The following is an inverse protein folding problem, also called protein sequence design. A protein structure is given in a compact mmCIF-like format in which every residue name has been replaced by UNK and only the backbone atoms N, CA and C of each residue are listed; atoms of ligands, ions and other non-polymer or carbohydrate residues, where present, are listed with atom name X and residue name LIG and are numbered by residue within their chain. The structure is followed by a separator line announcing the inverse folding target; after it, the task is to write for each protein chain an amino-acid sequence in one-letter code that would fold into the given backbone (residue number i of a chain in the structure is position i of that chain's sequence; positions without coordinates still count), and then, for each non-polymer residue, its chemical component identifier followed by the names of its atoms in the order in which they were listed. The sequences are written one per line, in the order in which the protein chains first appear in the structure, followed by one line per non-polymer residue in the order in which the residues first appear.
data_IF_686713210704
#
_entry.id   IF_686713210704
#
_cell.length_a   1.000
_cell.length_b   1.000
_cell.length_c   1.000
_cell.angle_alpha   90.00
_cell.angle_beta   90.00
_cell.angle_gamma   90.00
#
_symmetry.space_group_name_H-M   'P 1'
#
loop_
_entity.id
_entity.type
_entity.pdbx_description
1 polymer ?
#
# COMPACT_ATOMS: atom_id res chain seq x y z
N UNK A 1 -65.04 20.17 22.26
CA UNK A 1 -63.47 21.09 22.50
C UNK A 1 -63.24 21.25 21.24
N UNK A 2 -62.26 22.63 20.90
CA UNK A 2 -61.74 22.72 19.36
C UNK A 2 -60.09 22.50 18.87
N UNK A 3 -60.88 22.04 17.63
CA UNK A 3 -59.45 21.80 16.39
C UNK A 3 -58.45 22.85 17.00
N UNK A 4 -57.14 22.19 16.50
CA UNK A 4 -56.00 22.82 15.72
C UNK A 4 -55.44 22.25 14.93
N UNK A 5 -55.35 22.71 13.79
CA UNK A 5 -55.15 22.23 12.59
C UNK A 5 -53.69 22.02 12.72
N UNK A 6 -53.08 20.86 11.73
CA UNK A 6 -51.86 21.16 11.00
C UNK A 6 -51.86 22.07 9.84
N UNK A 7 -50.46 23.04 10.26
CA UNK A 7 -49.86 23.88 8.98
C UNK A 7 -48.47 24.06 9.78
N UNK A 8 -47.23 23.50 8.46
CA UNK A 8 -46.04 23.70 8.09
C UNK A 8 -45.83 24.20 8.39
N UNK A 9 -44.37 24.02 9.32
CA UNK A 9 -42.61 24.76 9.01
C UNK A 9 -41.62 23.78 8.23
N UNK A 10 -41.33 24.12 7.16
CA UNK A 10 -40.33 23.64 6.51
C UNK A 10 -38.87 24.63 7.45
N UNK A 11 -38.13 23.79 7.73
CA UNK A 11 -37.13 23.94 7.53
C UNK A 11 -36.17 22.81 7.33
N UNK A 12 -35.82 23.35 5.85
CA UNK A 12 -34.78 22.64 4.85
C UNK A 12 -33.03 22.55 5.42
N UNK A 13 -32.67 21.40 6.01
CA UNK A 13 -31.44 21.35 6.19
C UNK A 13 -31.18 20.41 5.48
N UNK A 14 -31.19 21.01 4.00
CA UNK A 14 -30.52 20.53 2.56
C UNK A 14 -29.47 21.25 2.57
N UNK A 15 -28.23 21.36 2.76
CA UNK A 15 -27.37 22.41 2.74
C UNK A 15 -26.41 22.88 3.66
N UNK A 16 -25.77 21.69 4.25
CA UNK A 16 -24.44 22.33 5.46
C UNK A 16 -23.35 21.00 5.51
N UNK A 17 -23.69 20.02 4.55
CA UNK A 17 -22.85 18.90 5.34
C UNK A 17 -22.46 18.44 3.64
N UNK A 18 -22.65 18.74 2.94
CA UNK A 18 -21.85 18.59 1.43
C UNK A 18 -20.55 19.88 0.81
N UNK A 19 -20.23 20.75 1.93
CA UNK A 19 -19.23 21.59 1.82
C UNK A 19 -17.76 21.11 2.43
N UNK A 20 -17.79 20.24 2.95
CA UNK A 20 -16.12 19.95 3.55
C UNK A 20 -16.16 18.31 3.20
N UNK A 21 -16.30 18.04 2.74
CA UNK A 21 -15.60 16.82 2.08
C UNK A 21 -14.22 17.74 1.42
N UNK A 22 -13.17 18.18 1.90
CA UNK A 22 -12.18 18.26 1.82
C UNK A 22 -11.59 16.99 1.14
N UNK A 23 -11.07 17.33 0.14
CA UNK A 23 -10.58 16.10 -0.71
C UNK A 23 -9.22 15.93 0.35
N UNK A 24 -8.83 15.23 1.05
CA UNK A 24 -7.28 15.37 2.04
C UNK A 24 -6.24 14.70 0.35
N UNK A 25 -5.87 15.93 -0.10
CA UNK A 25 -5.11 16.36 -1.34
C UNK A 25 -3.71 16.68 0.17
N UNK A 26 -3.61 15.85 1.19
CA UNK A 26 -2.28 16.12 1.88
C UNK A 26 -1.24 14.81 0.93
N UNK A 27 -0.87 15.27 -0.35
CA UNK A 27 0.62 14.75 -0.56
C UNK A 27 0.67 15.91 -1.41
N UNK A 28 1.52 16.61 -1.11
CA UNK A 28 2.51 17.42 -2.17
C UNK A 28 2.93 16.80 -3.01
N UNK A 29 3.11 17.10 -3.79
CA UNK A 29 4.14 16.50 -5.41
C UNK A 29 5.48 16.94 -4.71
N UNK A 30 6.57 16.67 -4.50
CA UNK A 30 8.01 17.46 -4.66
C UNK A 30 8.32 17.85 -6.17
N UNK A 31 8.21 18.82 -5.99
CA UNK A 31 8.86 19.89 -7.18
C UNK A 31 10.22 19.76 -7.99
N UNK A 32 10.80 20.03 -6.56
CA UNK A 32 12.10 19.16 -7.27
C UNK A 32 12.28 18.02 -7.40
N UNK A 33 11.76 17.03 -7.74
CA UNK A 33 11.78 15.64 -8.63
C UNK A 33 12.49 14.49 -7.62
N UNK A 34 12.26 15.01 -6.07
CA UNK A 34 13.53 13.95 -5.44
C UNK A 34 12.63 13.01 -4.98
N UNK A 35 11.82 12.47 -5.23
CA UNK A 35 10.59 11.52 -5.14
C UNK A 35 9.57 11.58 -4.01
N UNK A 36 8.23 11.47 -4.44
CA UNK A 36 7.03 11.38 -3.53
C UNK A 36 6.66 10.26 -2.55
N UNK A 37 6.24 10.58 -1.62
CA UNK A 37 5.41 10.23 -0.58
C UNK A 37 4.11 10.35 -0.55
N UNK A 38 3.13 8.45 -1.19
CA UNK A 38 1.78 8.85 -0.95
C UNK A 38 1.60 7.90 -0.21
N UNK A 39 0.21 8.59 0.91
CA UNK A 39 0.00 7.89 1.50
C UNK A 39 -1.41 7.52 1.90
N UNK A 40 -1.94 6.26 1.82
CA UNK A 40 -3.04 5.56 2.18
C UNK A 40 -3.37 5.75 3.71
N UNK A 41 -4.29 6.44 3.76
CA UNK A 41 -4.66 7.12 5.17
C UNK A 41 -5.16 6.07 5.97
N UNK A 42 -5.70 4.87 4.86
CA UNK A 42 -6.26 3.76 6.08
C UNK A 42 -6.61 2.66 5.33
N UNK A 43 -6.28 1.62 5.64
CA UNK A 43 -6.62 0.34 5.62
C UNK A 43 -7.58 -0.35 6.96
N UNK A 44 -8.74 -0.94 6.06
CA UNK A 44 -9.19 -1.84 7.59
C UNK A 44 -10.17 -3.44 6.73
N UNK A 45 -9.64 -4.52 7.21
CA UNK A 45 -10.53 -5.33 7.64
C UNK A 45 -11.38 -6.17 8.67
N UNK A 46 -11.66 -4.91 9.45
CA UNK A 46 -12.78 -4.86 10.49
C UNK A 46 -13.76 -5.58 10.13
N UNK A 47 -14.74 -6.60 11.01
CA UNK A 47 -15.85 -6.94 10.33
C UNK A 47 -16.88 -6.34 11.79
N UNK A 48 -17.98 -5.50 10.93
CA UNK A 48 -18.59 -4.55 11.77
C UNK A 48 -20.46 -5.53 11.77
N UNK A 49 -20.26 -6.99 11.38
CA UNK A 49 -20.76 -7.51 11.29
C UNK A 49 -20.73 -9.08 10.97
N UNK A 50 -20.99 -9.89 11.73
CA UNK A 50 -20.82 -11.73 11.41
C UNK A 50 -20.66 -12.16 9.82
N UNK A 51 -19.75 -12.29 9.14
CA UNK A 51 -19.97 -12.70 7.75
C UNK A 51 -18.98 -11.64 7.09
N UNK A 52 -18.93 -10.19 7.55
CA UNK A 52 -18.96 -9.01 6.62
C UNK A 52 -17.77 -8.18 6.81
N UNK A 53 -16.85 -8.69 6.82
CA UNK A 53 -15.66 -8.18 7.04
C UNK A 53 -15.14 -7.38 5.91
N UNK A 54 -14.83 -5.71 5.95
CA UNK A 54 -14.38 -5.10 4.74
C UNK A 54 -12.97 -5.42 4.41
N UNK A 55 -12.96 -5.39 2.73
CA UNK A 55 -12.18 -5.37 1.97
C UNK A 55 -11.30 -3.85 1.36
N UNK A 56 -9.69 -3.83 1.79
CA UNK A 56 -9.24 -2.75 1.45
C UNK A 56 -8.78 -2.82 -0.01
N UNK A 57 -9.14 -2.07 -1.06
CA UNK A 57 -8.50 -2.11 -2.18
C UNK A 57 -7.36 -0.79 -2.53
N UNK A 58 -6.13 -1.25 -3.02
CA UNK A 58 -4.90 -0.55 -3.54
C UNK A 58 -4.82 -0.33 -4.78
N UNK A 59 -4.63 0.90 -5.15
CA UNK A 59 -4.18 1.11 -6.41
C UNK A 59 -3.04 2.33 -6.45
N UNK A 60 -1.67 1.99 -6.81
CA UNK A 60 -0.57 2.93 -7.07
C UNK A 60 -0.49 3.04 -9.10
N UNK A 61 -0.62 4.15 -9.03
CA UNK A 61 -0.09 4.37 -10.67
C UNK A 61 1.21 5.11 -10.78
N UNK A 62 1.71 4.62 -11.53
CA UNK A 62 3.13 5.06 -12.31
C UNK A 62 2.91 6.00 -13.38
N UNK A 63 2.44 7.27 -13.66
CA UNK A 63 1.68 8.44 -14.36
C UNK A 63 2.99 8.66 -15.31
N UNK A 64 4.06 8.34 -14.88
CA UNK A 64 5.25 8.70 -16.06
C UNK A 64 5.37 7.98 -17.10
N UNK A 65 6.82 8.87 -17.73
CA UNK A 65 7.73 7.70 -19.05
C UNK A 65 8.50 6.90 -18.56
N UNK A 66 8.98 6.43 -17.54
CA UNK A 66 9.88 6.04 -17.28
C UNK A 66 9.79 5.05 -15.78
N UNK A 67 10.29 3.74 -15.61
CA UNK A 67 9.59 2.74 -14.68
C UNK A 67 10.10 3.49 -13.27
N UNK A 68 9.80 2.86 -12.56
CA UNK A 68 9.75 3.76 -10.92
C UNK A 68 10.28 2.48 -10.36
N UNK A 69 11.08 2.65 -8.91
CA UNK A 69 10.76 1.22 -7.86
C UNK A 69 10.88 2.05 -6.42
N UNK A 70 9.61 1.73 -6.16
CA UNK A 70 9.07 2.29 -4.46
C UNK A 70 8.62 1.22 -3.49
N UNK A 71 8.89 2.04 -2.47
CA UNK A 71 9.06 1.12 -1.09
C UNK A 71 7.07 1.11 -0.87
N UNK A 72 6.51 0.05 -0.61
CA UNK A 72 5.57 -0.32 0.03
C UNK A 72 5.80 -0.93 1.45
N UNK A 73 5.15 0.02 2.55
CA UNK A 73 4.81 -0.03 3.94
C UNK A 73 3.48 -0.71 4.58
N UNK A 74 2.81 -1.02 5.16
CA UNK A 74 1.64 -1.48 5.91
C UNK A 74 2.44 -1.44 7.23
N UNK A 75 1.82 -0.45 7.97
CA UNK A 75 2.13 -0.31 9.43
C UNK A 75 0.56 -0.74 10.40
N UNK A 76 0.21 -1.43 11.30
CA UNK A 76 -0.74 -1.39 11.77
C UNK A 76 -1.00 0.38 12.59
N UNK A 77 -2.39 0.21 13.17
CA UNK A 77 -3.29 1.43 13.52
C UNK A 77 -2.99 1.64 14.84
N UNK A 78 -2.67 1.03 15.80
CA UNK A 78 -2.00 1.05 17.72
C UNK A 78 -0.44 1.93 17.50
N UNK A 79 0.38 1.44 17.32
CA UNK A 79 1.65 2.41 17.44
C UNK A 79 2.29 2.61 15.79
N UNK A 80 1.69 2.33 14.82
CA UNK A 80 2.68 2.51 13.56
C UNK A 80 3.62 1.02 13.31
N UNK A 81 3.19 0.21 14.03
CA UNK A 81 4.62 -1.06 13.83
C UNK A 81 4.49 -1.55 12.42
N UNK A 82 5.75 -1.82 11.84
CA UNK A 82 5.39 -2.05 10.48
C UNK A 82 5.29 -3.99 10.73
N UNK A 83 3.97 -4.11 9.82
CA UNK A 83 3.47 -5.30 9.33
C UNK A 83 3.72 -6.25 8.18
N UNK A 84 4.05 -5.46 7.47
CA UNK A 84 4.40 -5.83 5.63
C UNK A 84 5.22 -5.11 5.43
N UNK A 85 6.10 -5.28 4.43
CA UNK A 85 7.05 -4.32 3.37
C UNK A 85 7.53 -5.35 2.28
N UNK A 86 7.67 -4.23 1.27
CA UNK A 86 8.16 -4.97 0.09
C UNK A 86 8.56 -3.74 -1.19
N UNK A 87 9.87 -3.85 -1.62
CA UNK A 87 9.97 -2.93 -2.63
C UNK A 87 9.03 -3.48 -4.54
N UNK A 88 8.58 -2.55 -4.48
CA UNK A 88 7.34 -2.75 -5.63
C UNK A 88 8.32 -1.77 -6.96
N UNK A 89 7.73 -2.66 -8.30
CA UNK A 89 8.67 -1.74 -9.63
C UNK A 89 7.57 -1.87 -10.61
N UNK A 90 7.48 -0.88 -10.88
CA UNK A 90 6.45 -0.52 -12.18
C UNK A 90 6.84 0.11 -13.47
N UNK A 91 6.63 -0.58 -14.19
CA UNK A 91 7.31 -0.01 -15.92
C UNK A 91 6.45 1.68 -15.80
N UNK A 92 6.97 1.95 -16.94
CA UNK A 92 6.48 3.47 -17.18
C UNK A 92 4.86 3.00 -17.78
N UNK A 93 4.19 4.04 -17.33
CA UNK A 93 2.43 4.22 -17.32
C UNK A 93 1.77 2.88 -16.80
N UNK A 94 2.39 2.33 -15.92
CA UNK A 94 2.06 0.85 -15.28
C UNK A 94 0.68 1.64 -13.69
N UNK A 95 0.48 0.29 -13.48
CA UNK A 95 -0.99 0.85 -12.36
C UNK A 95 -0.62 -0.83 -11.54
N UNK A 96 -0.23 -1.11 -10.20
CA UNK A 96 -0.46 -2.06 -9.83
C UNK A 96 -1.82 -2.14 -8.92
N UNK A 97 -1.86 -3.12 -8.84
CA UNK A 97 -3.56 -3.34 -7.52
C UNK A 97 -3.47 -4.04 -6.53
N UNK A 98 -3.84 -3.97 -5.42
CA UNK A 98 -3.96 -5.03 -4.21
C UNK A 98 -5.04 -4.89 -3.60
N UNK A 99 -5.44 -6.16 -2.87
CA UNK A 99 -6.57 -6.20 -2.20
C UNK A 99 -5.82 -6.48 -0.43
N UNK A 100 -5.99 -5.91 0.69
CA UNK A 100 -5.93 -6.39 2.08
C UNK A 100 -7.16 -6.95 2.31
N UNK A 101 -7.10 -8.27 3.19
CA UNK A 101 -7.95 -9.48 3.34
C UNK A 101 -7.92 -9.46 4.80
N UNK A 102 -9.26 -10.27 4.89
CA UNK A 102 -9.43 -10.80 6.39
C UNK A 102 -8.64 -11.97 6.28
N UNK A 103 -7.84 -12.25 7.62
CA UNK A 103 -7.47 -13.74 7.28
C UNK A 103 -8.08 -14.32 9.20
N UNK A 104 -7.53 -15.41 9.48
CA UNK A 104 -8.13 -16.17 10.70
C UNK A 104 -7.54 -15.27 12.03
N UNK A 105 -6.53 -15.26 11.93
CA UNK A 105 -6.09 -13.88 13.09
C UNK A 105 -5.90 -12.71 13.09
N UNK A 106 -5.60 -12.46 11.78
CA UNK A 106 -5.64 -10.89 11.02
C UNK A 106 -5.90 -10.51 9.75
N UNK A 107 -4.98 -10.00 9.18
CA UNK A 107 -4.90 -9.46 7.72
C UNK A 107 -3.73 -9.92 6.90
N UNK A 108 -3.88 -10.05 5.62
CA UNK A 108 -2.99 -10.56 4.54
C UNK A 108 -3.19 -9.35 3.26
N UNK A 109 -2.46 -9.47 2.10
CA UNK A 109 -2.54 -8.89 0.89
C UNK A 109 -2.54 -9.95 0.18
N UNK A 110 -3.37 -9.22 -1.02
CA UNK A 110 -3.40 -10.00 -2.57
C UNK A 110 -3.16 -9.19 -3.73
N UNK A 111 -2.18 -9.81 -4.56
CA UNK A 111 -2.53 -9.06 -5.84
C UNK A 111 -2.52 -9.66 -7.18
N UNK A 112 -3.40 -9.46 -8.04
CA UNK A 112 -3.66 -10.55 -9.21
C UNK A 112 -3.00 -9.28 -10.49
N UNK A 113 -1.83 -8.44 -9.68
CA UNK A 113 -0.71 -7.76 -11.14
C UNK A 113 0.50 -8.46 -10.85
N UNK A 114 0.70 -8.40 -12.36
CA UNK A 114 2.50 -8.97 -12.33
C UNK A 114 3.26 -8.31 -12.46
N UNK A 115 3.37 -6.65 -12.09
CA UNK A 115 4.18 -5.69 -11.75
C UNK A 115 5.33 -6.53 -10.75
N UNK A 116 6.60 -6.32 -10.77
CA UNK A 116 7.67 -7.20 -10.47
C UNK A 116 7.65 -6.37 -8.38
N UNK A 117 7.47 -7.45 -7.82
CA UNK A 117 8.30 -6.97 -6.31
C UNK A 117 8.92 -7.98 -5.87
N UNK A 118 9.97 -7.53 -4.84
CA UNK A 118 11.17 -8.18 -4.45
C UNK A 118 10.95 -9.24 -3.49
N UNK A 119 9.37 -9.28 -2.74
CA UNK A 119 8.97 -10.59 -2.58
C UNK A 119 7.77 -11.06 -3.11
N UNK A 120 7.88 -12.14 -3.06
CA UNK A 120 6.16 -12.94 -3.64
C UNK A 120 5.11 -12.37 -2.80
N UNK A 121 4.50 -11.36 -3.41
CA UNK A 121 3.39 -11.38 -2.90
C UNK A 121 2.06 -12.03 -3.67
N UNK A 122 0.94 -12.99 -3.00
CA UNK A 122 0.39 -13.99 -3.08
C UNK A 122 -0.78 -13.19 -4.18
N UNK A 123 -1.36 -13.97 -5.05
CA UNK A 123 -1.60 -14.10 -6.22
C UNK A 123 -3.36 -15.06 -6.31
N UNK A 124 -3.40 -15.95 -4.68
CA UNK A 124 -4.60 -16.62 -3.99
C UNK A 124 -4.72 -16.09 -3.04
N UNK A 125 -6.46 -15.65 -2.69
CA UNK A 125 -6.81 -15.20 -1.91
C UNK A 125 -7.28 -16.44 -0.59
N UNK A 126 -7.21 -17.69 -1.28
CA UNK A 126 -7.45 -18.50 -0.13
C UNK A 126 -5.89 -18.41 0.95
N UNK A 127 -4.96 -18.28 0.20
CA UNK A 127 -3.69 -18.38 0.39
C UNK A 127 -2.58 -16.84 0.72
N UNK A 128 -3.10 -15.46 1.06
CA UNK A 128 -2.80 -14.39 1.19
C UNK A 128 -1.03 -13.74 2.04
N UNK A 129 -0.71 -13.35 1.28
CA UNK A 129 0.54 -12.80 2.20
C UNK A 129 0.42 -12.08 3.58
N UNK A 130 0.68 -13.04 4.74
CA UNK A 130 -0.23 -12.57 5.60
C UNK A 130 0.82 -12.05 6.24
N UNK A 131 0.11 -10.54 6.88
CA UNK A 131 1.16 -9.83 8.07
C UNK A 131 1.56 -10.21 9.14
N UNK A 132 2.82 -9.89 9.76
CA UNK A 132 3.14 -10.27 10.51
C UNK A 132 3.04 -9.18 11.90
N UNK A 133 3.88 -9.68 13.29
CA UNK A 133 3.68 -8.76 13.90
C UNK A 133 4.78 -9.10 15.05
N UNK A 134 5.99 -9.03 13.91
CA UNK A 134 7.53 -9.42 14.96
C UNK A 134 7.96 -7.73 15.27
N UNK A 135 7.33 -6.65 14.53
CA UNK A 135 8.05 -5.54 15.25
C UNK A 135 6.98 -4.79 16.23
N UNK A 136 6.58 -5.75 17.06
CA UNK A 136 5.89 -5.44 18.33
C UNK A 136 5.61 -6.87 19.21
N UNK A 137 6.53 -7.56 18.85
CA UNK A 137 6.39 -9.20 19.82
C UNK A 137 7.61 -9.33 19.81
N UNK A 138 7.70 -10.29 21.06
CA UNK A 138 9.70 -10.60 21.63
C UNK A 138 10.40 -9.33 22.51
N UNK A 139 11.51 -9.20 21.78
CA UNK A 139 12.22 -7.80 22.06
C UNK A 139 11.63 -6.70 21.37
N UNK A 140 10.52 -6.47 21.01
CA UNK A 140 9.85 -5.21 21.27
C UNK A 140 9.05 -5.44 21.46
N UNK A 141 7.97 -6.21 22.42
CA UNK A 141 7.27 -6.50 22.87
C UNK A 141 6.35 -5.37 23.39
N UNK A 142 5.07 -4.55 22.61
CA UNK A 142 4.13 -4.27 23.29
C UNK A 142 2.86 -4.81 24.13
N UNK A 143 3.01 -4.36 25.87
CA UNK A 143 2.62 -5.39 26.67
C UNK A 143 0.98 -5.15 26.65
N UNK A 144 0.59 -4.02 26.34
CA UNK A 144 -1.18 -3.98 26.10
C UNK A 144 -1.92 -5.28 25.18
N UNK A 145 -1.04 -5.27 23.57
CA UNK A 145 -1.22 -6.17 23.06
C UNK A 145 -0.58 -6.62 21.74
N UNK A 146 -0.10 -7.83 21.69
CA UNK A 146 0.75 -8.38 20.74
C UNK A 146 0.26 -9.33 19.90
N UNK A 147 -0.86 -9.19 19.35
CA UNK A 147 -1.62 -10.08 18.59
C UNK A 147 -1.67 -10.06 17.40
N UNK A 148 -2.12 -10.97 16.23
CA UNK A 148 -2.33 -10.02 14.81
C UNK A 148 -3.46 -9.38 14.67
N UNK A 149 -4.73 -9.22 15.34
CA UNK A 149 -5.78 -8.80 15.72
C UNK A 149 -5.17 -7.21 15.52
N UNK A 150 -4.39 -6.28 15.65
CA UNK A 150 -3.72 -5.45 15.56
C UNK A 150 -3.41 -5.31 13.95
N UNK A 151 -3.42 -6.32 13.19
CA UNK A 151 -2.83 -6.49 11.84
C UNK A 151 -3.87 -5.59 10.87
N UNK A 152 -5.54 -6.03 11.26
CA UNK A 152 -6.77 -5.61 10.62
C UNK A 152 -6.95 -4.33 10.15
N UNK A 153 -6.41 -3.44 11.08
CA UNK A 153 -6.44 -1.82 10.64
C UNK A 153 -4.88 -1.52 10.63
N UNK A 154 -4.75 0.00 9.75
CA UNK A 154 -4.01 0.78 9.86
C UNK A 154 -3.57 1.68 8.21
N UNK A 155 -2.86 1.92 8.31
CA UNK A 155 -2.46 2.74 6.52
C UNK A 155 -1.70 2.36 6.05
N UNK A 156 -0.91 2.71 4.71
CA UNK A 156 0.01 1.92 3.66
C UNK A 156 1.04 3.28 3.23
N UNK A 157 1.93 3.24 3.35
CA UNK A 157 3.22 4.43 3.00
C UNK A 157 3.62 3.66 1.74
N UNK A 158 3.43 4.27 0.66
CA UNK A 158 4.32 4.10 -0.54
C UNK A 158 5.40 5.46 -0.76
N UNK A 159 6.57 4.99 -0.64
CA UNK A 159 7.61 5.97 -0.60
C UNK A 159 8.54 5.43 -2.19
N UNK A 160 9.06 6.65 -2.67
CA UNK A 160 9.57 6.31 -4.23
C UNK A 160 10.87 6.44 -3.56
N UNK A 161 11.60 5.31 -4.63
CA UNK A 161 13.42 5.34 -4.34
C UNK A 161 13.94 5.64 -5.23
N UNK A 162 13.30 5.72 -6.31
CA UNK A 162 13.61 6.51 -7.83
C UNK A 162 13.25 5.95 -8.94
N UNK A 163 13.84 6.42 -10.03
CA UNK A 163 13.37 6.61 -11.38
C UNK A 163 14.71 4.95 -11.68
N UNK A 164 14.08 3.95 -12.58
CA UNK A 164 14.80 3.19 -13.53
C UNK A 164 15.15 3.27 -14.71
N UNK A 165 16.20 3.13 -15.18
CA UNK A 165 16.95 3.42 -16.88
C UNK A 165 17.25 2.05 -17.04
N UNK A 166 17.37 1.85 -18.72
CA UNK A 166 18.25 1.33 -19.40
C UNK A 166 18.48 0.03 -18.65
N UNK A 167 18.94 -1.10 -18.54
CA UNK A 167 18.77 -2.51 -18.14
C UNK A 167 17.75 -3.18 -16.83
N UNK A 168 17.99 -2.13 -16.59
CA UNK A 168 17.10 -2.13 -14.98
C UNK A 168 15.72 -2.01 -15.66
N UNK A 169 14.95 -1.06 -16.22
CA UNK A 169 14.42 -0.75 -16.56
C UNK A 169 13.43 -1.78 -17.68
N UNK A 170 14.25 -2.18 -18.67
CA UNK A 170 14.16 -3.39 -19.66
C UNK A 170 13.49 -4.88 -18.50
N UNK A 171 14.10 -5.11 -17.53
CA UNK A 171 13.42 -6.02 -16.94
C UNK A 171 12.35 -5.90 -15.89
N UNK A 172 11.61 -5.03 -15.43
CA UNK A 172 10.55 -4.64 -14.77
C UNK A 172 9.06 -4.36 -16.42
N UNK A 173 9.68 -4.13 -17.34
CA UNK A 173 9.04 -3.65 -18.36
C UNK A 173 7.92 -4.80 -18.92
N UNK A 174 6.78 -4.39 -19.11
CA UNK A 174 5.86 -5.77 -19.54
C UNK A 174 5.38 -5.97 -21.07
N UNK A 175 6.03 -7.43 -21.16
CA UNK A 175 6.37 -7.73 -22.50
C UNK A 175 4.68 -8.14 -22.66
N UNK A 176 5.20 -8.27 -24.34
CA UNK A 176 3.27 -8.26 -25.53
C UNK A 176 3.58 -9.64 -24.51
N UNK A 177 2.03 -10.36 -24.98
CA UNK A 177 1.99 -11.77 -24.22
C UNK A 177 0.48 -11.53 -23.83
N UNK A 178 -0.48 -12.91 -22.98
CA UNK A 178 -1.34 -12.84 -21.96
C UNK A 178 -1.46 -13.83 -21.22
N UNK A 179 -1.04 -13.90 -20.15
CA UNK A 179 -0.91 -12.52 -19.53
C UNK A 179 0.26 -11.65 -20.06
N UNK A 180 0.01 -10.05 -20.01
CA UNK A 180 1.13 -9.34 -19.93
C UNK A 180 1.79 -9.20 -18.96
N UNK A 181 3.56 -9.99 -18.78
CA UNK A 181 3.92 -9.91 -17.65
C UNK A 181 5.16 -9.44 -17.55
N UNK A 182 6.07 -8.47 -16.68
CA UNK A 182 7.06 -8.11 -16.87
C UNK A 182 8.48 -9.35 -17.30
N UNK A 183 9.25 -8.39 -17.80
CA UNK A 183 10.41 -9.41 -18.57
C UNK A 183 11.65 -10.08 -17.54
N UNK A 184 11.85 -10.40 -16.31
CA UNK A 184 12.31 -11.09 -15.36
C UNK A 184 11.96 -10.50 -13.96
N UNK A 185 10.77 -10.53 -13.56
CA UNK A 185 10.55 -10.59 -12.08
C UNK A 185 11.27 -11.18 -11.02
N UNK A 186 12.05 -12.89 -11.55
CA UNK A 186 13.08 -13.45 -10.71
C UNK A 186 14.25 -12.94 -10.70
N UNK A 187 14.67 -12.61 -11.74
CA UNK A 187 15.85 -11.71 -11.76
C UNK A 187 15.82 -10.45 -10.61
N UNK A 188 14.80 -9.74 -10.84
CA UNK A 188 14.50 -8.85 -9.68
C UNK A 188 14.78 -9.08 -8.43
N UNK A 189 13.78 -10.26 -7.97
CA UNK A 189 14.49 -10.57 -6.23
C UNK A 189 15.47 -10.69 -6.52
N UNK A 190 16.37 -11.71 -7.15
CA UNK A 190 17.91 -11.88 -6.99
C UNK A 190 18.73 -10.90 -6.66
N UNK A 191 18.43 -10.14 -7.38
CA UNK A 191 19.41 -8.40 -6.93
C UNK A 191 18.93 -8.16 -5.61
N UNK A 192 17.89 -7.71 -5.44
CA UNK A 192 17.40 -7.13 -4.27
C UNK A 192 18.06 -8.01 -3.13
N UNK A 193 17.37 -8.90 -3.49
CA UNK A 193 18.04 -10.65 -1.81
C UNK A 193 20.12 -9.87 -1.57
N UNK A 194 20.33 -9.13 -3.02
CA UNK A 194 21.83 -9.51 -2.81
C UNK A 194 22.48 -8.06 -2.94
N UNK A 195 21.05 -6.87 -2.40
CA UNK A 195 21.75 -5.86 -1.69
C UNK A 195 22.10 -4.82 -2.61
N UNK A 196 22.07 -5.47 -3.58
CA UNK A 196 22.20 -4.51 -5.04
C UNK A 196 20.97 -3.90 -5.62
N UNK A 197 20.87 -2.98 -4.76
CA UNK A 197 20.23 -1.61 -5.77
C UNK A 197 20.35 -1.75 -6.82
N UNK A 198 19.60 -1.98 -8.13
CA UNK A 198 20.21 -2.00 -9.35
C UNK A 198 20.19 -0.44 -9.85
N UNK A 199 20.07 0.55 -9.04
CA UNK A 199 20.48 1.91 -8.77
C UNK A 199 21.96 2.25 -8.73
N UNK A 200 22.55 1.56 -9.56
CA UNK A 200 24.02 1.39 -10.34
C UNK A 200 24.35 2.94 -10.47
N UNK A 201 24.28 4.34 -10.08
CA UNK A 201 24.91 5.25 -10.28
C UNK A 201 25.07 6.31 -8.99
N UNK A 202 25.84 6.19 -8.26
CA UNK A 202 26.21 7.41 -7.24
C UNK A 202 25.21 7.99 -5.96
N UNK A 203 24.38 7.27 -5.12
CA UNK A 203 23.65 7.12 -4.06
C UNK A 203 24.13 6.20 -3.17
N UNK A 204 24.69 4.70 -3.46
CA UNK A 204 24.53 3.92 -2.29
C UNK A 204 26.67 3.85 -1.93
N UNK A 205 27.06 4.98 -1.26
CA UNK A 205 27.99 5.30 -0.81
C UNK A 205 28.15 5.32 0.96
N UNK A 206 27.07 5.94 1.19
CA UNK A 206 27.20 6.58 2.68
C UNK A 206 26.05 6.05 4.10
N UNK A 207 25.28 4.80 3.86
CA UNK A 207 24.33 4.03 4.70
C UNK A 207 24.89 2.87 4.88
N UNK A 208 25.91 1.83 4.47
CA UNK A 208 26.62 0.72 4.85
C UNK A 208 27.70 0.73 4.90
N UNK A 209 28.10 1.62 6.01
CA UNK A 209 28.73 1.15 6.90
C UNK A 209 28.80 2.15 7.94
N UNK A 210 27.72 1.36 9.02
CA UNK A 210 27.75 1.80 10.73
C UNK A 210 27.53 0.47 11.19
N UNK A 211 28.40 0.20 12.26
CA UNK A 211 28.16 -0.92 13.02
C UNK A 211 26.83 -1.66 13.70
#
# INVERSE_FOLDING_TARGET
MNTFKKNSLYLAVAGASALAAGSAQAVALNADGLGNVLLYPYYTVREPSAGNAYLSLLSVVNSTASAKAVKVRFLEGKNSREVLDFNLYLSAKDVWVAAVIPTAEGAGIVTPDYSCTDGVVSMDDANPTQFVNYAYTGAYDDPANDDLDRTREGYVEIIEMGTMWGYAAGLVTHKAGTPRVPANCDYVRLLAAQGTSSTTSRACRVACSGR
#
